data_IF_560986403481
#
_entry.id   IF_560986403481
#
_cell.length_a   1.000
_cell.length_b   1.000
_cell.length_c   1.000
_cell.angle_alpha   90.00
_cell.angle_beta   90.00
_cell.angle_gamma   90.00
#
_symmetry.space_group_name_H-M   'P 1'
#
loop_
_entity.id
_entity.type
_entity.pdbx_description
1 polymer ?
#
# COMPACT_ATOMS: atom_id res chain seq x y z
N UNK A 1 -5.16 35.72 -6.72
CA UNK A 1 -3.63 35.44 -7.89
C UNK A 1 -3.65 33.97 -6.93
N UNK A 2 -4.00 32.96 -7.55
CA UNK A 2 -3.54 31.44 -6.98
C UNK A 2 -2.32 31.36 -6.57
N UNK A 3 -1.92 30.54 -5.30
CA UNK A 3 -0.54 30.15 -5.46
C UNK A 3 -0.06 29.12 -5.85
N UNK A 4 1.20 28.82 -6.55
CA UNK A 4 1.35 27.89 -7.53
C UNK A 4 1.27 26.81 -6.29
N UNK A 5 0.40 25.78 -7.36
CA UNK A 5 0.21 24.23 -6.35
C UNK A 5 1.32 23.55 -5.99
N UNK A 6 2.54 23.78 -6.86
CA UNK A 6 3.72 23.21 -6.19
C UNK A 6 4.89 24.54 -5.90
N UNK A 7 5.22 24.47 -4.43
CA UNK A 7 5.72 25.33 -3.68
C UNK A 7 6.31 25.48 -2.99
N UNK A 8 5.65 24.29 -1.73
CA UNK A 8 5.68 24.51 -0.44
C UNK A 8 7.47 24.44 0.29
N UNK A 9 7.83 23.76 -0.70
CA UNK A 9 8.97 23.32 -0.03
C UNK A 9 8.93 21.59 0.57
N UNK A 10 7.72 21.16 0.76
CA UNK A 10 7.10 20.11 2.03
C UNK A 10 6.88 19.03 0.58
N UNK A 11 7.81 17.93 1.19
CA UNK A 11 7.30 16.91 0.08
C UNK A 11 5.85 16.57 0.49
N UNK A 12 5.40 16.28 -0.47
CA UNK A 12 3.85 15.38 -1.00
C UNK A 12 3.83 14.49 -1.72
N UNK A 13 2.73 13.40 -0.55
CA UNK A 13 2.58 11.87 -1.31
C UNK A 13 1.23 11.74 -1.72
N UNK A 14 0.89 11.18 -2.96
CA UNK A 14 -0.60 10.82 -3.33
C UNK A 14 -0.52 9.64 -2.13
N UNK A 15 -1.65 9.44 -1.90
CA UNK A 15 -2.23 7.95 -0.85
C UNK A 15 -3.59 7.15 -1.90
N UNK A 16 -3.04 6.50 -2.84
CA UNK A 16 -4.35 5.73 -3.09
C UNK A 16 -4.51 4.51 -2.70
N UNK A 17 -5.78 4.63 -1.44
CA UNK A 17 -5.85 3.71 -0.65
C UNK A 17 -7.66 3.89 0.04
N UNK A 18 -7.81 3.05 0.40
CA UNK A 18 -9.77 3.22 0.91
C UNK A 18 -9.29 3.92 2.36
N UNK A 19 -10.62 4.49 2.33
CA UNK A 19 -11.13 5.19 3.74
C UNK A 19 -12.47 4.65 4.58
N UNK A 20 -11.91 4.08 5.05
CA UNK A 20 -12.90 3.50 6.42
C UNK A 20 -13.00 4.37 7.16
N UNK A 21 -14.56 4.62 7.71
CA UNK A 21 -15.03 5.53 8.66
C UNK A 21 -14.85 5.47 10.01
N UNK A 22 -15.22 4.35 9.99
CA UNK A 22 -15.81 4.00 11.66
C UNK A 22 -14.24 2.90 11.22
N UNK A 23 -13.33 2.70 12.54
CA UNK A 23 -12.19 1.55 12.88
C UNK A 23 -10.86 2.07 11.21
N UNK A 24 -10.03 2.47 12.49
CA UNK A 24 -9.28 3.06 11.94
C UNK A 24 -8.47 2.17 11.01
N UNK A 25 -8.24 2.50 9.57
CA UNK A 25 -7.14 1.57 8.63
C UNK A 25 -6.86 2.71 7.52
N UNK A 26 -6.15 2.42 6.85
CA UNK A 26 -5.58 2.91 5.29
C UNK A 26 -6.15 4.28 5.24
N UNK A 27 -6.54 4.81 4.52
CA UNK A 27 -6.18 6.59 4.39
C UNK A 27 -6.05 7.07 6.54
N UNK A 28 -7.19 6.86 7.23
CA UNK A 28 -7.55 7.17 8.33
C UNK A 28 -6.57 6.86 9.11
N UNK A 29 -5.42 6.19 9.01
CA UNK A 29 -4.33 5.78 9.95
C UNK A 29 -2.78 5.91 9.03
N UNK A 30 -2.88 6.24 7.43
CA UNK A 30 -1.14 6.63 6.83
C UNK A 30 -1.68 8.30 6.67
N UNK A 31 -2.60 9.11 6.38
CA UNK A 31 -2.24 10.98 6.19
C UNK A 31 -2.02 11.29 7.75
N UNK A 32 -2.43 11.15 8.95
CA UNK A 32 -1.99 11.54 9.86
C UNK A 32 -0.61 11.30 10.74
N UNK A 33 -0.33 9.70 10.00
CA UNK A 33 1.34 9.13 10.25
C UNK A 33 2.21 10.46 9.41
N UNK A 34 2.01 10.43 7.93
CA UNK A 34 2.99 11.13 7.15
C UNK A 34 3.04 12.29 7.62
N UNK A 35 1.67 13.19 7.88
CA UNK A 35 1.95 14.49 7.91
C UNK A 35 2.53 14.91 9.22
N UNK A 36 2.70 14.07 10.20
CA UNK A 36 3.38 14.16 11.72
C UNK A 36 5.17 14.39 11.51
N UNK A 37 5.35 13.77 10.01
CA UNK A 37 6.49 13.85 9.44
C UNK A 37 6.73 15.05 8.47
N UNK A 38 6.06 15.45 8.72
CA UNK A 38 5.92 17.09 7.61
C UNK A 38 5.90 16.32 6.22
N UNK A 39 5.14 15.45 5.86
CA UNK A 39 4.65 15.30 4.22
C UNK A 39 3.08 15.69 4.34
N UNK A 40 3.16 16.39 2.91
CA UNK A 40 1.72 16.85 2.71
C UNK A 40 1.27 15.35 1.89
N UNK A 41 -0.27 15.35 2.36
CA UNK A 41 -0.45 14.01 1.75
C UNK A 41 -1.51 14.49 1.09
N UNK A 42 -1.88 13.68 -0.28
CA UNK A 42 -3.32 13.90 -0.93
C UNK A 42 -3.95 13.09 -1.23
N UNK A 43 -4.69 12.51 -0.43
CA UNK A 43 -5.78 11.28 -0.70
C UNK A 43 -6.21 11.42 -1.83
N UNK A 44 -6.99 9.88 -2.64
CA UNK A 44 -6.97 9.31 -3.70
C UNK A 44 -7.69 8.41 -3.38
N UNK A 45 -8.61 8.55 -2.43
CA UNK A 45 -9.49 7.14 -2.16
C UNK A 45 -10.12 6.50 -2.91
N UNK A 46 -9.57 5.26 -3.12
CA UNK A 46 -10.37 3.90 -4.14
C UNK A 46 -11.53 3.30 -3.60
N UNK A 47 -12.24 3.37 -2.50
CA UNK A 47 -13.29 3.03 -1.57
C UNK A 47 -13.84 3.95 -0.77
N UNK A 48 -14.84 4.00 -0.42
CA UNK A 48 -15.12 4.58 1.11
C UNK A 48 -16.31 4.04 1.47
N UNK A 49 -15.55 3.46 3.17
CA UNK A 49 -16.56 2.04 3.82
C UNK A 49 -17.04 2.84 4.93
N UNK A 50 -18.08 2.36 5.43
CA UNK A 50 -18.96 2.93 6.55
C UNK A 50 -17.50 2.37 8.05
N UNK A 51 -17.43 1.10 8.02
CA UNK A 51 -16.37 0.85 8.70
C UNK A 51 -14.85 -0.02 8.51
N UNK A 52 -14.38 -0.33 9.42
CA UNK A 52 -13.09 -1.54 8.56
C UNK A 52 -14.12 -2.49 8.69
N UNK A 53 -13.33 -3.77 7.98
CA UNK A 53 -13.62 -4.82 7.63
C UNK A 53 -13.02 -6.16 7.95
N UNK A 54 -12.52 -5.88 9.57
CA UNK A 54 -12.09 -6.88 10.40
C UNK A 54 -13.06 -7.51 11.13
N UNK A 55 -12.64 -8.45 11.24
CA UNK A 55 -13.67 -9.42 12.84
C UNK A 55 -14.04 -8.55 13.88
N UNK A 56 -15.38 -8.35 14.09
CA UNK A 56 -16.26 -7.62 14.86
C UNK A 56 -16.77 -6.14 14.33
N UNK A 57 -16.77 -6.17 13.32
CA UNK A 57 -17.42 -5.11 12.56
C UNK A 57 -18.78 -5.58 11.61
N UNK A 58 -18.86 -7.05 11.79
CA UNK A 58 -20.38 -7.37 10.78
C UNK A 58 -19.84 -7.02 9.44
N UNK A 59 -21.38 -6.71 8.42
CA UNK A 59 -21.10 -6.48 7.28
C UNK A 59 -21.14 -5.13 7.22
N UNK A 60 -20.75 -4.32 6.16
CA UNK A 60 -19.84 -2.90 5.80
C UNK A 60 -21.18 -2.55 4.97
N UNK A 61 -20.96 -1.34 4.42
CA UNK A 61 -21.66 -0.64 3.06
C UNK A 61 -20.15 -0.01 2.24
N UNK A 62 -20.16 -0.35 1.37
CA UNK A 62 -18.87 0.57 0.22
C UNK A 62 -19.47 1.12 -1.05
N UNK A 63 -18.87 1.84 -0.86
CA UNK A 63 -18.95 2.97 -2.66
C UNK A 63 -17.64 2.60 -3.51
N UNK A 64 -17.56 2.47 -4.32
CA UNK A 64 -16.82 2.00 -5.19
C UNK A 64 -16.34 3.62 -5.38
N UNK A 65 -15.05 4.23 -5.70
CA UNK A 65 -14.58 5.37 -5.81
C UNK A 65 -13.79 5.64 -7.52
N UNK A 66 -14.51 4.84 -8.30
CA UNK A 66 -13.31 4.31 -9.55
C UNK A 66 -13.35 5.67 -10.55
N UNK A 67 -14.73 6.72 -10.51
CA UNK A 67 -15.17 7.44 -11.32
C UNK A 67 -14.75 8.54 -10.43
N UNK A 68 -14.57 8.81 -9.76
CA UNK A 68 -13.96 9.85 -8.99
C UNK A 68 -12.54 10.09 -9.16
N UNK A 69 -11.98 8.87 -8.91
CA UNK A 69 -10.82 8.33 -9.27
C UNK A 69 -10.10 9.26 -10.14
N UNK A 70 -10.73 8.55 -11.63
CA UNK A 70 -10.62 9.05 -13.06
C UNK A 70 -10.43 11.14 -13.06
N UNK A 71 -12.11 11.64 -12.50
CA UNK A 71 -12.16 12.42 -12.34
C UNK A 71 -11.26 13.77 -11.97
N UNK A 72 -10.64 12.68 -10.64
CA UNK A 72 -9.85 13.96 -10.03
C UNK A 72 -8.83 13.86 -10.40
N UNK A 73 -7.88 13.14 -10.87
CA UNK A 73 -7.26 12.70 -11.26
C UNK A 73 -7.01 13.40 -12.84
N UNK A 74 -7.75 13.92 -13.66
CA UNK A 74 -8.27 14.81 -14.87
C UNK A 74 -8.13 16.09 -14.04
N UNK A 75 -8.64 16.24 -13.22
CA UNK A 75 -8.35 17.79 -13.14
C UNK A 75 -6.71 18.13 -12.15
N UNK A 76 -6.51 17.41 -11.41
CA UNK A 76 -4.91 17.37 -11.09
C UNK A 76 -3.84 17.14 -12.12
N UNK A 77 -4.32 16.96 -13.07
CA UNK A 77 -2.92 16.91 -14.64
C UNK A 77 -3.48 17.85 -15.39
N UNK A 78 -4.88 18.56 -15.15
CA UNK A 78 -4.69 19.71 -15.69
C UNK A 78 -4.14 21.33 -14.86
N UNK A 79 -3.99 21.01 -13.71
CA UNK A 79 -3.50 21.57 -12.43
C UNK A 79 -1.87 21.41 -12.54
N UNK A 80 -1.08 20.62 -13.16
CA UNK A 80 0.29 20.15 -13.46
C UNK A 80 0.62 19.84 -11.87
N UNK A 81 -0.44 18.83 -10.77
CA UNK A 81 0.27 18.58 -9.48
C UNK A 81 1.23 17.60 -10.18
N UNK A 82 2.51 17.73 -9.28
CA UNK A 82 3.31 16.68 -9.03
C UNK A 82 3.89 16.31 -7.44
N UNK A 83 4.25 15.26 -7.62
CA UNK A 83 4.21 14.05 -6.32
C UNK A 83 5.63 13.69 -6.19
N UNK A 84 6.35 13.74 -4.92
CA UNK A 84 7.34 13.41 -4.33
C UNK A 84 7.60 11.83 -3.91
N UNK A 85 5.86 11.49 -4.15
CA UNK A 85 5.37 9.78 -3.31
C UNK A 85 4.62 9.34 -3.83
N UNK A 86 4.45 8.64 -4.23
CA UNK A 86 2.94 7.46 -4.35
C UNK A 86 3.08 6.58 -3.39
N UNK A 87 1.84 6.41 -2.31
CA UNK A 87 1.48 5.19 -1.91
C UNK A 87 0.59 4.77 -2.32
N UNK A 88 0.47 3.17 -2.68
CA UNK A 88 -1.11 2.95 -3.22
C UNK A 88 -1.05 1.48 -1.72
N UNK A 89 -2.70 1.02 -1.49
CA UNK A 89 -2.94 -0.30 -0.85
C UNK A 89 -4.01 -0.66 -1.55
N UNK A 90 -5.45 -0.92 -0.75
CA UNK A 90 -6.40 -1.32 -1.43
C UNK A 90 -6.89 -0.75 -2.69
N UNK A 91 -7.45 -1.89 -3.43
CA UNK A 91 -8.01 -1.66 -4.67
C UNK A 91 -9.45 -2.81 -4.82
N UNK A 92 -10.74 -2.07 -5.03
CA UNK A 92 -11.74 -2.65 -5.54
C UNK A 92 -11.95 -3.44 -6.83
N UNK A 93 -10.71 -3.09 -7.26
CA UNK A 93 -11.03 -4.03 -8.64
C UNK A 93 -9.24 -3.69 -9.26
N UNK A 94 -9.77 -4.67 -10.64
CA UNK A 94 -8.61 -4.60 -11.44
C UNK A 94 -8.53 -3.52 -12.51
N UNK A 95 -9.91 -2.85 -12.66
CA UNK A 95 -10.22 -1.70 -13.42
C UNK A 95 -9.30 -0.64 -12.68
N UNK A 96 -9.42 -0.19 -11.32
CA UNK A 96 -8.80 0.58 -10.47
C UNK A 96 -6.76 0.46 -10.62
N UNK A 97 -6.59 -0.92 -10.36
CA UNK A 97 -5.28 -0.90 -10.73
C UNK A 97 -4.58 -0.72 -11.88
N UNK A 98 -5.08 -0.82 -12.99
CA UNK A 98 -4.66 -0.38 -14.53
C UNK A 98 -5.47 1.20 -14.64
N UNK A 99 -5.70 1.67 -13.68
CA UNK A 99 -6.09 3.33 -13.64
C UNK A 99 -4.45 4.03 -12.90
N UNK A 100 -4.73 2.82 -11.42
CA UNK A 100 -3.13 3.08 -10.84
C UNK A 100 -1.83 3.34 -11.50
N UNK A 101 -1.68 2.16 -12.77
CA UNK A 101 -0.39 2.11 -13.54
C UNK A 101 -0.70 3.40 -14.40
N UNK A 102 -1.43 3.72 -14.71
CA UNK A 102 -2.13 5.41 -16.07
C UNK A 102 -1.20 6.68 -15.07
N UNK A 103 -2.04 6.31 -13.45
CA UNK A 103 -1.84 7.28 -12.80
C UNK A 103 -0.54 7.61 -12.52
N UNK A 104 0.61 6.62 -12.43
CA UNK A 104 1.87 6.62 -11.99
C UNK A 104 2.55 6.98 -13.48
N UNK A 105 2.14 6.53 -14.69
CA UNK A 105 3.11 7.56 -15.60
C UNK A 105 2.65 8.85 -15.98
N UNK A 106 1.65 9.07 -15.29
CA UNK A 106 1.13 10.41 -15.48
C UNK A 106 1.68 11.60 -14.23
N UNK A 107 2.07 11.08 -13.37
CA UNK A 107 1.86 11.78 -12.04
C UNK A 107 4.03 11.42 -11.64
N UNK A 108 3.95 10.14 -11.41
CA UNK A 108 5.45 9.75 -11.03
C UNK A 108 6.56 10.66 -12.01
N UNK A 109 7.40 11.59 -11.28
CA UNK A 109 8.59 11.20 -11.86
C UNK A 109 10.11 10.95 -11.97
N UNK A 110 11.47 11.23 -12.00
CA UNK A 110 12.59 10.39 -12.35
C UNK A 110 12.42 10.18 -10.33
N UNK A 111 12.42 11.35 -9.69
CA UNK A 111 12.62 11.11 -8.11
C UNK A 111 11.86 10.45 -7.59
N UNK A 112 10.21 10.36 -8.17
CA UNK A 112 9.09 10.12 -7.12
C UNK A 112 9.51 8.54 -7.03
N UNK A 113 9.49 8.58 -5.84
CA UNK A 113 9.28 7.11 -4.61
C UNK A 113 7.69 6.57 -4.84
N UNK A 114 7.77 5.22 -5.38
CA UNK A 114 6.22 4.22 -5.66
C UNK A 114 6.21 3.21 -4.47
N UNK A 115 5.65 3.58 -3.65
CA UNK A 115 5.37 2.57 -2.85
C UNK A 115 4.17 1.32 -3.22
N UNK A 116 4.13 0.31 -3.35
CA UNK A 116 2.76 -0.60 -3.46
C UNK A 116 2.82 -1.37 -2.04
N UNK A 117 1.27 -1.44 -1.75
CA UNK A 117 1.13 -2.39 -0.27
C UNK A 117 0.07 -3.42 -1.61
N UNK A 118 0.43 -4.39 -1.33
CA UNK A 118 -0.23 -5.09 -2.52
C UNK A 118 -1.69 -5.97 -1.67
N UNK A 119 -2.60 -5.23 -1.44
CA UNK A 119 -3.45 -5.54 -0.37
C UNK A 119 -3.84 -6.77 -1.40
N UNK A 120 -3.94 -8.23 -0.94
CA UNK A 120 -3.96 -10.02 -1.32
C UNK A 120 -5.10 -10.41 -0.63
N UNK A 121 -4.27 -10.42 0.73
CA UNK A 121 -4.89 -11.75 1.81
C UNK A 121 -4.10 -11.63 2.73
N UNK A 122 -4.36 -12.63 3.91
CA UNK A 122 -3.88 -12.94 5.17
C UNK A 122 -3.69 -14.03 5.64
N UNK A 123 -3.01 -14.57 6.96
CA UNK A 123 -3.15 -16.09 6.70
C UNK A 123 -3.34 -17.17 6.36
N UNK A 124 -2.23 -17.02 4.85
CA UNK A 124 -2.33 -18.01 4.14
C UNK A 124 -3.71 -17.79 3.19
N UNK A 125 -4.86 -17.45 3.29
CA UNK A 125 -5.22 -17.09 2.10
C UNK A 125 -5.85 -15.60 1.42
N UNK A 126 -6.20 -15.98 0.30
CA UNK A 126 -6.64 -14.69 -0.76
C UNK A 126 -7.99 -13.93 -0.02
N UNK A 127 -8.06 -12.72 0.43
CA UNK A 127 -9.43 -12.33 0.34
C UNK A 127 -10.58 -13.10 -0.56
N UNK A 128 -11.33 -13.40 -0.50
CA UNK A 128 -13.21 -13.89 -0.92
C UNK A 128 -13.10 -13.21 -2.17
N UNK A 129 -12.99 -12.06 -2.46
CA UNK A 129 -13.55 -10.74 -3.35
C UNK A 129 -12.78 -11.14 -4.08
N UNK A 130 -11.57 -11.17 -4.23
CA UNK A 130 -10.39 -11.51 -5.21
C UNK A 130 -10.72 -12.66 -6.01
N UNK A 131 -9.78 -12.67 -6.98
CA UNK A 131 -9.44 -13.65 -8.43
C UNK A 131 -8.16 -13.38 -8.63
N UNK A 132 -7.63 -15.05 -9.52
CA UNK A 132 -6.49 -15.02 -9.70
C UNK A 132 -6.09 -13.82 -10.97
N UNK A 133 -7.08 -13.57 -11.65
CA UNK A 133 -6.96 -11.86 -12.53
C UNK A 133 -6.57 -10.93 -11.82
N UNK A 134 -6.70 -10.79 -10.55
CA UNK A 134 -6.53 -9.76 -9.73
C UNK A 134 -5.24 -9.78 -8.81
N UNK A 135 -4.65 -10.92 -8.62
CA UNK A 135 -3.42 -11.18 -8.32
C UNK A 135 -2.56 -10.62 -9.33
N UNK A 136 -2.71 -11.12 -10.38
CA UNK A 136 -1.87 -11.25 -12.06
C UNK A 136 -1.66 -9.12 -11.94
N UNK A 137 -3.12 -8.84 -11.76
CA UNK A 137 -3.10 -7.60 -12.50
C UNK A 137 -2.19 -6.37 -10.73
N UNK A 138 -2.09 -6.88 -9.54
CA UNK A 138 -1.54 -6.57 -8.98
C UNK A 138 -0.24 -7.17 -8.75
N UNK A 139 0.62 -7.60 -9.21
CA UNK A 139 1.80 -8.59 -9.54
C UNK A 139 2.46 -7.20 -10.42
N UNK A 140 1.73 -7.32 -11.72
CA UNK A 140 2.03 -5.94 -13.01
C UNK A 140 2.17 -4.51 -12.17
N UNK A 141 1.33 -4.60 -10.75
CA UNK A 141 1.30 -3.23 -10.41
C UNK A 141 2.44 -3.00 -9.67
N UNK A 142 3.07 -4.01 -8.92
CA UNK A 142 4.03 -4.23 -7.75
C UNK A 142 5.40 -3.96 -8.89
N UNK A 143 5.67 -4.37 -10.40
CA UNK A 143 6.89 -3.98 -10.91
C UNK A 143 6.81 -2.26 -11.04
N UNK A 144 6.18 -1.87 -11.22
CA UNK A 144 6.06 -0.35 -11.17
C UNK A 144 6.44 0.35 -10.29
N UNK A 145 7.13 -0.50 -8.69
CA UNK A 145 7.30 0.19 -7.82
C UNK A 145 8.73 0.11 -7.27
N UNK A 146 9.16 1.39 -6.38
CA UNK A 146 10.96 1.17 -6.25
C UNK A 146 10.87 0.02 -4.60
N UNK A 147 9.34 0.70 -3.94
CA UNK A 147 9.30 -0.80 -2.64
C UNK A 147 8.11 -1.33 -2.90
N UNK A 148 7.93 -2.50 -2.21
CA UNK A 148 6.69 -3.13 -1.83
C UNK A 148 6.81 -4.11 -0.47
N UNK A 149 5.61 -4.13 0.13
CA UNK A 149 5.50 -4.18 2.06
C UNK A 149 4.26 -5.11 2.01
N UNK A 150 4.44 -6.31 1.36
CA UNK A 150 3.75 -7.52 1.47
C UNK A 150 4.19 -8.33 2.56
N UNK A 151 2.84 -8.98 3.48
CA UNK A 151 2.84 -9.71 4.25
C UNK A 151 3.21 -10.94 3.60
N UNK A 152 3.32 -12.23 4.64
CA UNK A 152 3.75 -13.35 4.07
C UNK A 152 3.06 -13.94 3.02
N UNK A 153 1.77 -13.66 3.02
CA UNK A 153 0.68 -14.48 2.48
C UNK A 153 0.66 -13.67 0.88
N UNK A 154 1.08 -12.47 1.16
CA UNK A 154 0.77 -11.60 -0.43
C UNK A 154 1.91 -11.91 -0.81
N UNK A 155 3.36 -12.12 0.32
CA UNK A 155 4.69 -11.84 -0.69
C UNK A 155 4.45 -13.73 -1.68
N UNK A 156 4.05 -14.68 -1.04
CA UNK A 156 4.09 -15.77 -1.59
C UNK A 156 2.92 -16.02 -2.96
N UNK A 157 1.57 -14.95 -2.56
CA UNK A 157 1.12 -15.17 -3.95
C UNK A 157 1.71 -14.25 -4.87
N UNK A 158 1.92 -13.16 -4.46
CA UNK A 158 2.92 -12.65 -5.69
C UNK A 158 4.08 -12.97 -6.67
N UNK A 159 4.64 -14.04 -5.74
CA UNK A 159 5.91 -14.67 -5.69
C UNK A 159 5.54 -16.57 -6.82
N UNK A 160 4.60 -16.40 -6.62
CA UNK A 160 3.54 -17.44 -6.89
C UNK A 160 4.50 -19.07 -6.73
N UNK A 161 5.29 -18.70 -5.27
CA UNK A 161 5.49 -19.88 -4.26
C UNK A 161 4.31 -20.19 -3.24
N UNK A 162 4.50 -21.58 -2.35
CA UNK A 162 3.48 -21.88 -1.73
C UNK A 162 3.60 -21.23 -0.50
N UNK A 163 2.57 -21.38 0.39
CA UNK A 163 2.51 -20.24 1.56
C UNK A 163 3.17 -20.69 2.85
N UNK A 164 3.99 -21.72 2.79
CA UNK A 164 4.70 -22.22 3.58
C UNK A 164 6.71 -22.09 3.05
N UNK A 165 6.73 -21.20 2.23
CA UNK A 165 7.87 -21.29 1.24
C UNK A 165 8.40 -20.35 2.41
N UNK A 166 9.88 -20.71 2.32
CA UNK A 166 11.15 -20.02 3.33
C UNK A 166 10.69 -18.25 2.99
N UNK A 167 11.17 -17.63 3.88
CA UNK A 167 11.45 -16.18 3.81
C UNK A 167 12.49 -15.60 2.81
N UNK A 168 13.21 -16.27 2.85
CA UNK A 168 14.44 -15.96 1.70
C UNK A 168 13.93 -16.45 0.49
N UNK A 169 13.52 -17.48 0.48
CA UNK A 169 12.66 -17.95 -1.08
C UNK A 169 12.02 -16.77 -1.61
N UNK A 170 10.65 -16.36 -0.26
CA UNK A 170 10.08 -15.42 -1.04
C UNK A 170 10.99 -14.20 -1.40
N UNK A 171 11.72 -13.62 -0.73
CA UNK A 171 12.52 -12.30 -1.15
C UNK A 171 13.50 -12.92 -2.26
N UNK A 172 13.89 -13.91 -2.99
CA UNK A 172 14.31 -14.37 -3.95
C UNK A 172 13.76 -14.22 -4.88
N UNK A 173 12.22 -14.84 -4.84
CA UNK A 173 11.29 -14.54 -6.00
C UNK A 173 10.42 -12.94 -6.60
N UNK A 174 10.55 -12.67 -5.75
CA UNK A 174 9.68 -11.55 -6.08
C UNK A 174 11.00 -10.35 -6.89
N UNK A 175 10.23 -10.17 -7.87
CA UNK A 175 11.41 -9.27 -8.78
C UNK A 175 11.59 -7.80 -8.49
N UNK A 176 11.28 -7.19 -7.46
CA UNK A 176 11.09 -5.21 -7.29
C UNK A 176 11.92 -5.38 -6.17
N UNK A 177 12.93 -4.55 -6.46
CA UNK A 177 14.26 -4.22 -5.99
C UNK A 177 14.38 -3.98 -4.47
N UNK A 178 13.30 -3.39 -4.32
CA UNK A 178 13.21 -3.69 -2.37
C UNK A 178 11.92 -4.38 -2.26
N UNK A 179 12.03 -4.92 -0.82
CA UNK A 179 10.60 -5.63 -0.65
C UNK A 179 10.92 -6.02 1.23
N UNK A 180 10.14 -5.71 1.60
CA UNK A 180 9.99 -5.69 3.02
C UNK A 180 8.47 -6.94 3.74
N UNK A 181 9.03 -7.74 4.41
CA UNK A 181 7.73 -8.67 4.19
C UNK A 181 7.53 -8.73 6.09
N UNK A 182 6.22 -7.91 5.72
CA UNK A 182 5.94 -7.91 7.14
C UNK A 182 4.86 -8.72 7.39
N UNK A 183 5.11 -8.71 9.53
CA UNK A 183 4.04 -9.91 9.95
C UNK A 183 4.91 -11.64 10.03
N UNK A 184 5.94 -11.24 9.97
CA UNK A 184 6.75 -12.23 10.03
C UNK A 184 6.91 -13.09 11.41
N UNK A 185 6.46 -13.66 11.68
CA UNK A 185 6.65 -14.56 12.89
C UNK A 185 8.04 -15.93 13.47
N UNK A 186 8.33 -16.11 14.13
CA UNK A 186 9.39 -16.37 14.92
C UNK A 186 9.30 -16.63 16.28
N UNK A 187 8.99 -18.47 16.80
CA UNK A 187 8.66 -18.17 17.60
C UNK A 187 7.62 -17.04 18.46
N UNK A 188 8.32 -16.34 19.73
CA UNK A 188 7.49 -15.39 20.57
C UNK A 188 7.23 -13.91 19.86
N UNK A 189 8.07 -14.22 18.49
CA UNK A 189 8.39 -13.01 18.18
C UNK A 189 8.05 -12.69 16.60
N UNK A 190 7.84 -11.00 16.06
CA UNK A 190 6.86 -10.89 15.67
C UNK A 190 7.97 -9.86 14.79
N UNK A 191 7.64 -9.57 13.19
CA UNK A 191 8.91 -8.71 12.80
C UNK A 191 9.10 -8.34 11.24
N UNK A 192 9.68 -8.00 10.31
CA UNK A 192 9.94 -7.94 9.67
C UNK A 192 11.26 -8.47 8.67
N UNK A 193 11.38 -8.54 7.20
CA UNK A 193 12.38 -9.48 6.90
C UNK A 193 12.29 -8.51 5.40
N UNK A 194 13.47 -7.86 5.15
CA UNK A 194 13.55 -7.15 3.65
C UNK A 194 14.78 -7.46 3.17
N UNK A 195 14.40 -7.29 2.03
CA UNK A 195 15.50 -6.62 0.89
C UNK A 195 15.69 -5.61 0.29
N UNK A 196 16.57 -4.68 0.40
CA UNK A 196 16.79 -3.23 0.19
C UNK A 196 18.47 -3.03 -0.66
N UNK A 197 18.24 -2.16 -1.38
CA UNK A 197 19.19 -2.19 -1.78
C UNK A 197 20.55 -3.81 -2.16
N UNK A 198 19.57 -4.67 -2.18
CA UNK A 198 19.75 -6.04 -2.62
C UNK A 198 20.83 -6.51 -1.16
N UNK A 199 20.34 -6.05 -0.19
CA UNK A 199 20.82 -5.86 1.29
C UNK A 199 19.58 -7.07 1.92
N UNK A 200 19.95 -7.52 2.72
CA UNK A 200 18.88 -9.13 3.68
C UNK A 200 18.94 -7.81 4.87
N UNK A 201 17.59 -8.17 5.58
CA UNK A 201 17.43 -7.11 6.89
C UNK A 201 16.83 -7.94 7.52
N UNK A 202 16.83 -8.00 8.94
CA UNK A 202 15.36 -8.37 9.33
C UNK A 202 15.50 -7.29 11.13
N UNK A 203 14.28 -7.36 11.60
CA UNK A 203 13.57 -6.80 12.90
C UNK A 203 12.94 -7.04 13.44
N UNK A 204 13.26 -8.06 14.56
CA UNK A 204 12.01 -8.51 15.30
C UNK A 204 11.55 -7.98 16.73
N UNK A 205 10.71 -8.38 17.36
CA UNK A 205 10.36 -7.72 18.59
C UNK A 205 9.75 -8.67 19.25
N UNK A 206 9.39 -9.00 20.35
CA UNK A 206 8.26 -9.86 20.94
C UNK A 206 6.94 -9.44 20.88
N UNK A 207 6.18 -10.31 20.78
CA UNK A 207 4.79 -10.21 20.28
C UNK A 207 3.77 -9.69 21.55
N UNK A 208 2.85 -8.74 21.10
CA UNK A 208 2.01 -8.39 22.19
C UNK A 208 0.78 -9.52 22.05
N UNK A 209 0.68 -9.86 23.07
CA UNK A 209 -0.68 -10.77 23.48
C UNK A 209 -1.90 -9.78 22.92
N UNK A 210 -1.93 -8.92 23.05
CA UNK A 210 -3.13 -8.45 21.82
C UNK A 210 -3.02 -8.19 20.28
N UNK A 211 -4.29 -8.28 19.63
CA UNK A 211 -4.29 -8.60 18.36
C UNK A 211 -4.55 -7.08 18.03
N UNK A 212 -3.98 -6.24 17.22
CA UNK A 212 -4.05 -4.74 17.11
C UNK A 212 -4.15 -4.76 15.48
N UNK A 213 -5.21 -3.98 14.91
CA UNK A 213 -5.76 -4.01 13.31
C UNK A 213 -4.67 -2.67 13.08
N UNK A 214 -4.62 -2.99 11.87
CA UNK A 214 -4.04 -1.91 11.07
C UNK A 214 -2.43 -1.80 11.06
N UNK A 215 -1.53 -2.55 11.93
CA UNK A 215 -0.22 -2.02 11.81
C UNK A 215 0.59 -2.34 10.53
N UNK A 216 0.02 -3.20 9.45
CA UNK A 216 0.66 -3.18 8.09
C UNK A 216 0.22 -1.40 7.50
N UNK A 217 -0.65 -0.69 7.32
CA UNK A 217 -1.09 0.55 7.43
C UNK A 217 0.06 1.45 8.19
N UNK A 218 0.32 1.92 9.16
CA UNK A 218 1.57 1.99 9.73
C UNK A 218 2.96 1.57 9.58
N UNK A 219 3.23 0.64 8.91
CA UNK A 219 4.52 0.32 8.86
C UNK A 219 5.24 0.67 7.37
N UNK A 220 3.80 0.70 6.20
CA UNK A 220 4.51 1.25 4.89
C UNK A 220 4.93 2.79 4.68
N UNK A 221 3.72 3.88 5.24
CA UNK A 221 3.75 4.74 4.85
C UNK A 221 5.21 5.78 5.75
N UNK A 222 5.48 4.93 6.80
CA UNK A 222 6.93 5.60 7.39
C UNK A 222 8.08 5.69 6.27
N UNK A 223 8.11 4.37 6.03
CA UNK A 223 9.33 3.16 5.33
C UNK A 223 9.82 4.58 4.21
N UNK A 224 8.64 5.36 3.06
CA UNK A 224 8.60 6.01 2.52
C UNK A 224 9.04 7.85 3.02
N UNK A 225 8.94 8.18 3.89
CA UNK A 225 8.85 9.84 4.00
C UNK A 225 10.56 9.53 4.98
N UNK A 226 11.35 8.18 5.16
CA UNK A 226 12.56 9.00 5.42
C UNK A 226 13.71 9.03 4.91
#
# INVERSE_FOLDING_TARGET
MIRPVNGSGMKRMALLNDLSCFGKCSLSVAMPILSSYGVETVPLPTAILSTHTADGFGSYVMRDMTDEMKAFAAHWRQLQIKFDGICTGFFGSVEQMHFAKDFLRDFAGEDTIVVVDPVLGDNGVLYGCFTEEYVQAMRALCESAQLITPNRTEAALLAGCGMDAPIETLLKALTVENVIITGVHRGEEIGYCARLNGQYMEIFKPCLPQTLHGPGDVSSPPCAAS
#
